data_IF_541322567085
#
_entry.id   IF_541322567085
#
_cell.length_a   1.000
_cell.length_b   1.000
_cell.length_c   1.000
_cell.angle_alpha   90.00
_cell.angle_beta   90.00
_cell.angle_gamma   90.00
#
_symmetry.space_group_name_H-M   'P 1'
#
loop_
_entity.id
_entity.type
_entity.pdbx_description
1 polymer ?
#
# COMPACT_ATOMS: atom_id res chain seq x y z
N UNK A 1 0.52 -20.03 7.99
CA UNK A 1 1.27 -18.81 7.75
C UNK A 1 2.36 -19.41 6.62
N UNK A 2 2.88 -18.11 6.30
CA UNK A 2 3.23 -17.96 4.75
C UNK A 2 4.97 -18.71 4.82
N UNK A 3 5.48 -19.75 4.06
CA UNK A 3 6.63 -20.33 4.28
C UNK A 3 7.87 -18.71 3.77
N UNK A 4 8.51 -18.37 4.65
CA UNK A 4 9.24 -16.74 3.82
C UNK A 4 10.50 -17.28 3.01
N UNK A 5 11.19 -18.28 3.19
CA UNK A 5 12.29 -18.49 2.84
C UNK A 5 12.57 -18.20 1.72
N UNK A 6 12.11 -18.67 0.54
CA UNK A 6 12.54 -18.25 -0.76
C UNK A 6 11.39 -16.66 -1.34
N UNK A 7 11.43 -16.10 -0.35
CA UNK A 7 10.68 -14.69 -0.94
C UNK A 7 12.17 -14.20 -0.47
N UNK A 8 11.62 -13.27 -2.24
CA UNK A 8 13.10 -12.22 -2.45
C UNK A 8 13.02 -10.75 -1.97
N UNK A 9 12.35 -10.84 -1.10
CA UNK A 9 12.31 -9.72 -0.49
C UNK A 9 12.80 -9.21 1.24
N UNK A 10 12.89 -8.20 1.61
CA UNK A 10 13.10 -7.90 3.17
C UNK A 10 11.87 -7.95 4.59
N UNK A 11 12.00 -9.05 4.77
CA UNK A 11 10.65 -9.31 5.34
C UNK A 11 11.08 -8.93 7.18
N UNK A 12 11.13 -7.87 7.87
CA UNK A 12 10.97 -7.50 9.09
C UNK A 12 10.71 -8.69 10.25
N UNK A 13 11.31 -8.66 11.54
CA UNK A 13 10.56 -9.21 12.47
C UNK A 13 9.59 -8.84 12.71
N UNK A 14 8.39 -9.69 13.25
CA UNK A 14 7.10 -8.77 14.01
C UNK A 14 6.08 -8.77 12.89
N UNK A 15 6.74 -9.10 11.50
CA UNK A 15 5.61 -8.60 10.28
C UNK A 15 5.01 -10.44 10.37
N UNK A 16 3.65 -10.18 10.03
CA UNK A 16 2.62 -11.01 10.16
C UNK A 16 1.84 -11.61 8.66
N UNK A 17 2.06 -12.39 8.17
CA UNK A 17 2.03 -12.84 6.74
C UNK A 17 1.70 -13.62 6.73
N UNK A 18 0.03 -13.89 5.86
CA UNK A 18 -1.07 -15.12 6.13
C UNK A 18 -0.60 -16.03 4.81
N UNK A 19 -1.31 -16.67 4.47
CA UNK A 19 -1.38 -17.80 3.56
C UNK A 19 -1.48 -16.89 2.19
N UNK A 20 -1.23 -17.71 1.30
CA UNK A 20 -2.08 -16.92 -0.07
C UNK A 20 -1.37 -15.42 -0.61
N UNK A 21 -0.82 -14.95 0.46
CA UNK A 21 0.47 -13.71 0.13
C UNK A 21 1.39 -13.72 -1.18
N UNK A 22 1.28 -12.59 -2.04
CA UNK A 22 2.37 -12.68 -3.07
C UNK A 22 3.37 -11.17 -2.79
N UNK A 23 4.57 -11.38 -2.59
CA UNK A 23 5.04 -10.16 -2.31
C UNK A 23 6.93 -10.19 -3.08
N UNK A 24 6.63 -9.38 -3.91
CA UNK A 24 7.46 -9.31 -5.33
C UNK A 24 9.27 -8.82 -4.83
N UNK A 25 9.97 -8.93 -5.81
CA UNK A 25 11.23 -8.95 -5.46
C UNK A 25 11.38 -7.28 -4.84
N UNK A 26 12.94 -7.12 -4.13
CA UNK A 26 13.07 -6.24 -3.38
C UNK A 26 11.72 -5.35 -2.51
N UNK A 27 10.65 -5.55 -2.52
CA UNK A 27 10.28 -5.33 -1.51
C UNK A 27 10.51 -5.31 0.07
N UNK A 28 9.89 -4.66 0.53
CA UNK A 28 10.19 -4.51 2.40
C UNK A 28 8.68 -4.14 3.04
N UNK A 29 8.92 -5.28 3.52
CA UNK A 29 8.05 -5.66 4.91
C UNK A 29 8.46 -5.21 6.51
N UNK A 30 7.96 -3.67 6.81
CA UNK A 30 8.26 -3.68 8.05
C UNK A 30 7.30 -4.00 9.20
N UNK A 31 8.33 -4.48 10.40
CA UNK A 31 7.88 -5.21 11.74
C UNK A 31 6.51 -4.39 11.88
N UNK A 32 5.57 -5.48 12.74
CA UNK A 32 4.18 -5.32 12.57
C UNK A 32 3.52 -5.22 11.20
N UNK A 33 3.75 -5.04 10.03
CA UNK A 33 2.67 -5.04 9.08
C UNK A 33 1.66 -6.14 9.24
N UNK A 34 0.43 -5.97 8.93
CA UNK A 34 -0.06 -7.33 8.50
C UNK A 34 -0.78 -7.18 7.22
N UNK A 35 -0.44 -8.64 6.35
CA UNK A 35 -0.77 -8.92 5.62
C UNK A 35 -1.71 -10.20 5.32
N UNK A 36 -3.16 -9.84 5.23
CA UNK A 36 -4.41 -10.73 5.08
C UNK A 36 -4.00 -12.02 3.96
N UNK A 37 -4.80 -12.58 4.22
CA UNK A 37 -4.97 -13.76 2.95
C UNK A 37 -5.03 -13.05 1.89
N UNK A 38 -4.53 -13.49 0.89
CA UNK A 38 -4.47 -13.14 -0.70
C UNK A 38 -3.87 -11.92 -1.22
N UNK A 39 -3.49 -11.05 0.23
CA UNK A 39 -2.58 -9.94 -0.33
C UNK A 39 -1.65 -9.83 -1.57
N UNK A 40 -1.55 -9.01 -2.51
CA UNK A 40 -0.74 -9.46 -3.41
C UNK A 40 0.24 -7.66 -2.72
N UNK A 41 1.92 -7.32 -2.61
CA UNK A 41 2.42 -6.60 -2.93
C UNK A 41 3.34 -6.76 -3.68
N UNK A 42 3.46 -6.06 -4.79
CA UNK A 42 4.14 -5.69 -5.84
C UNK A 42 5.69 -5.39 -5.51
N UNK A 43 6.47 -5.81 -6.67
CA UNK A 43 8.47 -5.14 -6.58
C UNK A 43 8.24 -3.98 -6.40
N UNK A 44 9.24 -4.00 -5.72
CA UNK A 44 9.85 -2.35 -4.96
C UNK A 44 9.18 -1.92 -3.59
N UNK A 45 8.01 -2.97 -3.45
CA UNK A 45 7.01 -1.97 -3.18
C UNK A 45 7.59 -1.75 -1.15
N UNK A 46 7.21 -0.65 -0.23
CA UNK A 46 7.23 -1.04 0.93
C UNK A 46 6.24 -0.94 1.61
N UNK A 47 5.91 -1.75 2.58
CA UNK A 47 4.45 -2.16 3.61
C UNK A 47 5.17 -1.45 4.66
N UNK A 48 4.63 -0.29 4.98
CA UNK A 48 5.75 0.45 6.42
C UNK A 48 5.06 0.10 7.46
N UNK A 49 5.61 0.21 9.06
CA UNK A 49 5.23 -0.32 10.62
C UNK A 49 4.23 -0.22 10.93
N UNK A 50 3.68 -1.21 11.49
CA UNK A 50 1.69 -1.46 11.68
C UNK A 50 0.46 -1.23 10.45
N UNK A 51 1.30 -1.23 8.64
CA UNK A 51 0.20 -1.09 8.00
C UNK A 51 -0.57 -2.22 8.05
N UNK A 52 -1.57 -2.28 7.35
CA UNK A 52 -2.60 -3.53 7.78
C UNK A 52 -3.40 -3.67 5.98
N UNK A 53 -2.91 -4.61 5.50
CA UNK A 53 -3.74 -4.78 4.32
C UNK A 53 -4.68 -6.29 4.35
N UNK A 54 -6.16 -5.77 4.30
CA UNK A 54 -7.33 -6.45 4.52
C UNK A 54 -7.09 -8.05 3.42
N UNK A 55 -7.80 -8.69 3.66
CA UNK A 55 -7.71 -9.78 2.43
C UNK A 55 -7.70 -9.69 0.92
N UNK A 56 -6.77 -9.82 0.20
CA UNK A 56 -6.83 -9.52 -1.16
C UNK A 56 -6.81 -8.42 -1.75
N UNK A 57 -6.05 -7.53 -0.98
CA UNK A 57 -5.70 -6.21 -0.76
C UNK A 57 -4.63 -5.98 -2.05
N UNK A 58 -4.56 -5.34 -2.92
CA UNK A 58 -3.91 -5.53 -4.18
C UNK A 58 -2.60 -4.03 -4.44
N UNK A 59 -1.16 -4.26 -3.93
CA UNK A 59 -0.65 -2.94 -4.01
C UNK A 59 0.41 -3.15 -5.03
N UNK A 60 0.18 -2.84 -6.41
CA UNK A 60 1.44 -2.48 -7.29
C UNK A 60 2.91 -2.04 -6.78
N UNK A 61 4.14 -1.61 -8.15
CA UNK A 61 5.53 -1.50 -7.99
C UNK A 61 5.53 -0.41 -7.75
N UNK A 62 6.34 -0.37 -6.79
CA UNK A 62 6.86 0.83 -6.53
C UNK A 62 6.45 1.76 -5.58
N UNK A 63 5.40 1.16 -4.56
CA UNK A 63 4.76 2.13 -3.90
C UNK A 63 5.38 1.89 -2.34
N UNK A 64 4.78 2.61 -2.22
CA UNK A 64 4.98 3.45 -0.33
C UNK A 64 3.60 3.20 0.57
N UNK A 65 3.32 1.88 1.16
CA UNK A 65 2.00 2.15 2.06
C UNK A 65 2.57 2.45 3.53
N UNK A 66 2.24 3.50 4.10
CA UNK A 66 3.24 4.71 5.06
C UNK A 66 2.54 3.25 6.26
N UNK A 67 3.37 4.17 7.54
CA UNK A 67 2.73 3.26 8.78
C UNK A 67 1.48 3.87 9.29
N UNK A 68 0.97 2.93 10.20
CA UNK A 68 -0.42 2.43 10.10
C UNK A 68 -1.35 2.86 9.15
N UNK A 69 -1.40 2.70 7.82
CA UNK A 69 -2.60 2.73 6.74
C UNK A 69 -2.97 1.73 7.11
N UNK A 70 -3.99 1.14 6.53
CA UNK A 70 -5.25 0.33 6.44
C UNK A 70 -5.74 0.46 4.81
N UNK A 71 -5.48 -0.70 4.19
CA UNK A 71 -6.20 -0.88 2.84
C UNK A 71 -7.02 -2.23 3.34
N UNK A 72 -7.84 -1.79 3.08
CA UNK A 72 -9.57 -2.33 3.70
C UNK A 72 -9.44 -3.38 2.00
N UNK A 73 -9.97 -5.09 2.81
CA UNK A 73 -9.70 -6.04 1.67
C UNK A 73 -11.35 -6.92 2.20
N UNK A 74 -11.16 -7.54 0.74
CA UNK A 74 -13.15 -8.61 1.12
C UNK A 74 -12.51 -9.53 0.80
N UNK A 75 -13.12 -10.38 1.87
CA UNK A 75 -12.97 -11.87 1.68
C UNK A 75 -14.31 -12.56 1.46
N UNK A 76 -15.30 -12.04 1.51
CA UNK A 76 -16.77 -12.65 1.47
C UNK A 76 -17.75 -11.04 0.87
N UNK A 77 -18.40 -11.13 0.10
CA UNK A 77 -18.73 -12.18 -1.34
C UNK A 77 -17.46 -12.27 -1.60
N UNK A 78 -17.11 -13.29 -2.30
CA UNK A 78 -16.12 -13.62 -3.28
C UNK A 78 -15.65 -12.67 -4.74
N UNK A 79 -16.98 -12.12 -5.13
CA UNK A 79 -16.86 -10.82 -5.80
C UNK A 79 -16.82 -9.70 -5.81
N UNK A 80 -16.95 -9.32 -4.03
CA UNK A 80 -16.67 -7.84 -4.33
C UNK A 80 -14.96 -7.72 -4.33
N UNK A 81 -14.35 -6.37 -4.32
CA UNK A 81 -13.32 -5.65 -5.23
C UNK A 81 -12.32 -5.51 -3.70
N UNK A 82 -11.49 -5.62 -3.66
CA UNK A 82 -10.72 -5.75 -2.25
C UNK A 82 -10.48 -3.84 -3.04
N UNK A 83 -9.31 -3.58 -1.62
CA UNK A 83 -8.75 -2.40 -2.37
C UNK A 83 -7.66 -2.76 -3.44
N UNK A 84 -7.50 -2.05 -4.37
CA UNK A 84 -6.35 -1.95 -5.62
C UNK A 84 -5.80 -1.07 -5.65
N UNK A 85 -4.40 -0.99 -5.51
CA UNK A 85 -3.21 0.61 -5.14
C UNK A 85 -2.56 0.50 -6.74
N UNK A 86 -2.49 1.08 -7.96
CA UNK A 86 -1.76 0.77 -8.86
C UNK A 86 -0.36 1.08 -8.60
N UNK A 87 0.73 1.10 -9.19
CA UNK A 87 2.26 1.48 -9.04
C UNK A 87 2.23 2.70 -8.99
N UNK A 88 3.33 2.90 -8.57
CA UNK A 88 4.26 4.43 -8.10
C UNK A 88 3.54 5.16 -6.93
N UNK A 89 2.46 4.65 -6.13
CA UNK A 89 1.57 5.63 -5.13
C UNK A 89 2.12 5.25 -3.89
N UNK A 90 1.91 6.82 -3.14
CA UNK A 90 1.73 6.62 -1.95
C UNK A 90 0.81 7.06 -1.18
N UNK A 91 0.93 5.97 -0.05
CA UNK A 91 -0.39 5.89 0.49
C UNK A 91 0.10 6.65 2.04
N UNK A 92 -0.24 8.28 2.55
CA UNK A 92 0.65 8.78 3.46
C UNK A 92 0.13 7.66 5.31
N UNK A 93 0.91 7.74 6.34
CA UNK A 93 0.40 7.42 7.64
C UNK A 93 -0.61 7.53 7.75
N UNK A 94 -1.64 6.31 8.61
CA UNK A 94 -2.34 6.58 9.18
C UNK A 94 -3.84 6.66 8.05
N UNK A 95 -3.06 6.63 6.41
CA UNK A 95 -4.55 6.69 5.75
C UNK A 95 -5.58 5.62 5.86
N UNK A 96 -6.36 5.71 5.54
CA UNK A 96 -7.82 4.61 5.57
C UNK A 96 -7.97 4.24 4.28
N UNK A 97 -8.13 3.20 3.60
CA UNK A 97 -8.66 3.08 2.21
C UNK A 97 -9.54 2.21 1.95
N UNK A 98 -10.99 2.17 2.31
CA UNK A 98 -12.06 1.41 2.18
C UNK A 98 -12.15 0.79 1.09
N UNK A 99 -12.80 -0.45 1.48
CA UNK A 99 -12.95 -1.67 0.32
C UNK A 99 -13.76 -1.29 -1.17
N UNK A 100 -13.22 -1.66 -2.23
CA UNK A 100 -14.19 -1.04 -3.68
C UNK A 100 -13.36 -0.32 -4.50
N UNK A 101 -12.02 0.61 -3.44
CA UNK A 101 -11.91 1.40 -4.06
C UNK A 101 -10.39 1.32 -4.78
N UNK A 102 -10.22 1.89 -5.82
CA UNK A 102 -9.35 1.86 -6.48
C UNK A 102 -8.29 3.11 -6.69
N UNK A 103 -6.70 3.28 -6.29
CA UNK A 103 -6.17 4.67 -6.05
C UNK A 103 -5.50 4.23 -7.82
N UNK A 104 -5.38 5.09 -8.31
CA UNK A 104 -4.79 5.38 -9.95
C UNK A 104 -2.89 5.43 -9.41
N UNK A 105 -2.20 4.93 -10.39
CA UNK A 105 -1.07 5.15 -10.39
C UNK A 105 -0.52 6.65 -10.56
N UNK A 106 0.74 6.51 -9.73
CA UNK A 106 1.50 7.54 -9.15
C UNK A 106 0.63 9.03 -8.42
N UNK A 107 -0.63 8.43 -8.33
CA UNK A 107 -1.19 9.46 -6.83
C UNK A 107 -0.99 9.00 -5.63
N UNK A 108 -0.93 10.24 -4.59
CA UNK A 108 -0.56 10.23 -3.51
C UNK A 108 -1.82 10.48 -2.58
N UNK A 109 -2.24 9.72 -1.30
CA UNK A 109 -2.83 9.75 -0.45
C UNK A 109 -2.45 10.36 1.01
N UNK A 110 -2.78 11.49 1.32
CA UNK A 110 -2.25 12.27 2.48
C UNK A 110 -1.99 11.54 3.52
N UNK A 111 -1.44 11.79 4.57
CA UNK A 111 -1.63 11.11 5.61
C UNK A 111 -2.66 11.50 6.62
N UNK A 112 -3.50 10.51 7.24
CA UNK A 112 -4.86 10.45 7.68
C UNK A 112 -5.93 10.88 6.61
N UNK A 113 -5.64 10.64 5.27
CA UNK A 113 -6.61 10.34 4.82
C UNK A 113 -7.94 9.11 4.54
N UNK A 114 -9.04 9.20 4.21
CA UNK A 114 -10.18 8.36 4.27
C UNK A 114 -10.38 8.53 3.06
N UNK A 115 -10.03 7.61 2.43
CA UNK A 115 -10.47 7.33 1.17
C UNK A 115 -11.55 6.58 0.51
N UNK A 116 -12.69 6.84 0.26
CA UNK A 116 -14.19 6.77 -0.34
C UNK A 116 -14.99 6.72 -1.31
N UNK A 117 -13.91 6.79 -1.95
CA UNK A 117 -13.66 6.79 -3.62
C UNK A 117 -13.02 6.07 -4.68
N UNK A 118 -12.62 6.02 -5.88
CA UNK A 118 -11.64 5.61 -6.88
C UNK A 118 -11.04 7.19 -6.71
N UNK A 119 -9.42 6.93 -6.62
CA UNK A 119 -8.36 8.18 -7.27
C UNK A 119 -7.84 8.23 -8.11
N UNK A 120 -8.33 9.09 -9.01
CA UNK A 120 -7.14 9.11 -10.39
C UNK A 120 -6.08 9.40 -10.00
N UNK A 121 -5.28 8.97 -10.92
CA UNK A 121 -4.19 8.81 -11.48
C UNK A 121 -3.25 9.67 -11.16
N UNK A 122 -1.95 10.13 -10.87
CA UNK A 122 -1.26 11.30 -10.55
C UNK A 122 -2.34 12.66 -9.85
N UNK A 123 -3.02 12.43 -9.01
CA UNK A 123 -3.32 13.26 -7.60
C UNK A 123 -3.24 13.10 -6.51
N UNK A 124 -3.25 14.21 -6.00
CA UNK A 124 -2.89 14.29 -4.53
C UNK A 124 -4.11 14.20 -3.64
N UNK A 125 -4.62 13.01 -2.94
CA UNK A 125 -6.08 13.60 -1.77
C UNK A 125 -5.79 13.81 -0.72
N UNK A 126 -6.25 14.12 0.09
CA UNK A 126 -6.51 14.54 1.50
C UNK A 126 -8.07 14.60 1.92
N UNK A 127 -7.82 14.92 3.54
CA UNK A 127 -8.76 14.73 4.25
C UNK A 127 -10.15 13.49 4.56
N UNK A 128 -10.69 13.70 5.04
CA UNK A 128 -12.09 12.75 5.85
C UNK A 128 -13.50 13.50 5.62
N UNK A 129 -13.94 12.83 4.58
CA UNK A 129 -13.91 12.46 3.19
C UNK A 129 -12.71 12.76 2.38
N UNK A 130 -11.50 11.77 1.92
CA UNK A 130 -10.25 12.32 0.91
C UNK A 130 -11.10 12.91 0.01
N UNK A 131 -10.50 14.16 -0.85
CA UNK A 131 -10.94 14.74 -2.22
C UNK A 131 -9.55 15.20 -2.45
N UNK A 132 -9.66 15.73 -4.31
CA UNK A 132 -8.37 15.79 -5.02
C UNK A 132 -8.29 17.52 -4.19
N UNK A 133 -7.26 17.41 -4.15
CA UNK A 133 -6.35 19.00 -3.53
C UNK A 133 -5.41 19.68 -4.25
N UNK A 134 -4.89 18.69 -5.14
CA UNK A 134 -3.72 19.34 -6.64
C UNK A 134 -3.55 18.07 -7.47
N UNK A 135 -3.06 18.34 -8.64
CA UNK A 135 -2.31 17.34 -9.48
C UNK A 135 -0.90 17.29 -8.95
N UNK A 136 -0.41 16.17 -8.69
CA UNK A 136 0.92 15.77 -8.65
C UNK A 136 1.90 16.45 -9.34
N UNK A 137 2.97 17.64 -8.75
CA UNK A 137 3.81 18.31 -9.39
C UNK A 137 5.44 17.98 -9.09
N UNK A 138 6.51 18.64 -9.86
CA UNK A 138 7.60 17.74 -9.64
C UNK A 138 8.29 18.27 -7.85
N UNK A 139 7.79 19.21 -7.14
CA UNK A 139 7.88 19.02 -6.01
C UNK A 139 6.88 17.91 -5.19
N UNK A 140 6.16 17.16 -5.30
CA UNK A 140 5.57 16.43 -4.68
C UNK A 140 5.92 15.78 -5.15
N UNK A 141 6.52 15.09 -6.54
CA UNK A 141 7.24 14.19 -6.98
C UNK A 141 8.05 13.80 -5.98
N UNK A 142 9.42 14.97 -6.13
CA UNK A 142 10.42 14.97 -5.30
C UNK A 142 10.36 14.56 -3.51
N UNK A 143 9.00 14.92 -3.06
CA UNK A 143 9.00 14.66 -1.92
C UNK A 143 8.35 13.12 -1.68
N UNK A 144 8.02 12.68 -2.90
CA UNK A 144 7.56 11.11 -2.50
C UNK A 144 8.26 10.35 -3.31
N UNK A 145 9.79 10.57 -3.57
CA UNK A 145 10.48 9.99 -4.24
C UNK A 145 11.05 8.79 -3.49
N UNK A 146 10.64 7.53 -3.75
CA UNK A 146 11.89 6.15 -3.54
C UNK A 146 13.54 6.31 -3.18
N UNK A 147 13.78 6.20 -2.00
CA UNK A 147 15.57 6.02 -1.50
C UNK A 147 15.55 4.89 -1.97
N UNK A 148 16.56 4.27 -2.96
CA UNK A 148 16.61 2.75 -2.75
C UNK A 148 17.70 2.48 -1.68
N UNK A 149 18.28 3.54 -1.52
CA UNK A 149 19.58 3.13 -0.47
C UNK A 149 18.81 3.10 1.33
N UNK A 150 17.99 4.20 1.49
CA UNK A 150 17.60 3.80 2.72
C UNK A 150 16.82 2.71 2.84
N UNK A 151 16.10 2.37 1.40
CA UNK A 151 15.22 0.69 1.62
C UNK A 151 16.10 -0.49 1.79
N UNK A 152 17.45 -0.46 1.29
CA UNK A 152 18.32 -1.42 1.30
C UNK A 152 19.14 -1.99 2.85
N UNK A 153 18.44 -0.90 3.36
CA UNK A 153 19.30 -1.01 5.74
C UNK A 153 18.40 -2.33 5.78
#
# INVERSE_FOLDING_TARGET
MLDLKDIPARIEPGAIIREQVEIGKNAVIMMGAILNIGAVVGDGTMIDMGAVLGGRATVGKNCHVGAGAVLAGVVEPASATPVIVEDNVLIGANAVVIEGCRIGHDAVVAAGAVVISDVEPGTVVAGCPAKVIKRKDDKTSSKTALVDALRAL
#
